data_IF_054169686337
#
_entry.id   IF_054169686337
#
_cell.length_a   1.000
_cell.length_b   1.000
_cell.length_c   1.000
_cell.angle_alpha   90.00
_cell.angle_beta   90.00
_cell.angle_gamma   90.00
#
_symmetry.space_group_name_H-M   'P 1'
#
loop_
_entity.id
_entity.type
_entity.pdbx_description
1 polymer ?
#
# COMPACT_ATOMS: atom_id res chain seq x y z
N UNK A 1 42.13 30.38 -9.34
CA UNK A 1 41.63 29.82 -10.87
C UNK A 1 40.51 28.63 -10.24
N UNK A 2 41.34 27.74 -9.44
CA UNK A 2 40.68 26.66 -9.40
C UNK A 2 39.38 26.84 -8.73
N UNK A 3 39.34 27.45 -7.66
CA UNK A 3 37.77 27.40 -7.01
C UNK A 3 36.61 27.99 -8.12
N UNK A 4 37.32 28.89 -8.93
CA UNK A 4 36.09 29.79 -10.12
C UNK A 4 35.85 28.39 -11.18
N UNK A 5 36.70 27.75 -11.52
CA UNK A 5 36.15 26.47 -12.23
C UNK A 5 35.62 25.13 -11.69
N UNK A 6 36.09 25.06 -10.24
CA UNK A 6 35.24 24.67 -9.57
C UNK A 6 33.39 24.43 -9.61
N UNK A 7 33.65 26.04 -8.88
CA UNK A 7 31.83 26.36 -8.94
C UNK A 7 31.18 26.62 -10.57
N UNK A 8 31.86 27.09 -11.56
CA UNK A 8 31.11 26.92 -12.62
C UNK A 8 31.19 24.98 -12.87
N UNK A 9 31.66 24.18 -12.65
CA UNK A 9 31.30 22.98 -13.03
C UNK A 9 30.31 22.36 -12.45
N UNK A 10 30.28 23.24 -10.58
CA UNK A 10 28.92 22.30 -9.69
C UNK A 10 27.78 23.04 -10.32
N UNK A 11 27.68 24.00 -10.77
CA UNK A 11 26.68 24.19 -11.58
C UNK A 11 25.89 23.71 -12.70
N UNK A 12 27.21 23.87 -13.44
CA UNK A 12 26.98 23.12 -14.98
C UNK A 12 26.41 21.59 -14.37
N UNK A 13 26.73 20.94 -13.82
CA UNK A 13 26.21 19.72 -13.34
C UNK A 13 25.38 19.44 -12.83
N UNK A 14 25.16 20.72 -11.93
CA UNK A 14 23.29 21.13 -11.13
C UNK A 14 22.17 21.30 -12.14
N UNK A 15 22.70 22.41 -13.24
CA UNK A 15 21.69 22.27 -14.19
C UNK A 15 21.39 20.97 -15.05
N UNK A 16 22.36 20.58 -15.53
CA UNK A 16 22.44 19.37 -16.10
C UNK A 16 21.56 17.84 -15.75
N UNK A 17 21.53 18.15 -14.36
CA UNK A 17 20.87 17.39 -13.71
C UNK A 17 19.34 17.06 -13.90
N UNK A 18 18.79 18.82 -13.13
CA UNK A 18 17.66 19.51 -13.40
C UNK A 18 16.90 19.14 -14.52
N UNK A 19 17.75 19.38 -15.76
CA UNK A 19 17.29 19.21 -17.22
C UNK A 19 16.70 17.48 -17.06
N UNK A 20 17.66 17.09 -16.65
CA UNK A 20 17.38 15.90 -16.87
C UNK A 20 16.37 14.79 -16.12
N UNK A 21 16.20 15.48 -15.00
CA UNK A 21 15.06 14.84 -14.02
C UNK A 21 13.79 15.81 -14.94
N UNK A 22 13.72 16.82 -15.32
CA UNK A 22 12.70 17.89 -16.30
C UNK A 22 12.05 16.68 -17.28
N UNK A 23 13.02 16.29 -17.87
CA UNK A 23 13.54 15.83 -19.19
C UNK A 23 12.41 14.39 -18.99
N UNK A 24 12.77 13.33 -17.56
CA UNK A 24 11.99 12.23 -17.64
C UNK A 24 11.20 12.98 -17.11
N UNK A 25 9.81 13.40 -16.45
CA UNK A 25 9.06 13.92 -16.20
C UNK A 25 8.14 13.94 -17.48
N UNK A 26 8.84 14.86 -18.45
CA UNK A 26 8.10 15.47 -19.29
C UNK A 26 7.56 13.40 -20.30
N UNK A 27 8.78 12.97 -20.59
CA UNK A 27 8.57 11.68 -21.75
C UNK A 27 7.81 11.23 -20.65
N UNK A 28 7.84 10.68 -19.42
CA UNK A 28 6.73 9.97 -18.61
C UNK A 28 5.62 9.79 -18.90
N UNK A 29 4.67 11.90 -18.84
CA UNK A 29 3.45 12.21 -18.79
C UNK A 29 3.42 12.05 -20.60
N UNK A 30 4.32 12.14 -21.36
CA UNK A 30 4.11 11.70 -22.97
C UNK A 30 3.66 10.42 -23.04
N UNK A 31 4.47 9.54 -22.54
CA UNK A 31 3.89 8.20 -22.90
C UNK A 31 3.05 7.88 -21.81
N UNK A 32 2.34 8.49 -20.92
CA UNK A 32 1.07 8.07 -20.25
C UNK A 32 -0.10 8.71 -21.19
N UNK A 33 0.34 9.83 -21.22
CA UNK A 33 -0.90 10.42 -22.12
C UNK A 33 -1.52 9.54 -23.10
N UNK A 34 -0.04 9.09 -24.03
CA UNK A 34 -0.40 8.33 -25.39
C UNK A 34 -1.44 7.16 -24.74
N UNK A 35 -0.98 6.21 -23.63
CA UNK A 35 -2.01 5.19 -23.34
C UNK A 35 -3.16 5.57 -22.96
N UNK A 36 -2.93 6.48 -21.90
CA UNK A 36 -4.34 6.84 -21.79
C UNK A 36 -5.61 7.22 -22.70
N UNK A 37 -5.23 8.43 -23.85
CA UNK A 37 -6.22 8.33 -24.60
C UNK A 37 -6.17 7.03 -25.65
N UNK A 38 -5.73 5.81 -25.65
CA UNK A 38 -6.23 4.49 -26.12
C UNK A 38 -7.03 3.93 -25.19
N UNK A 39 -6.92 3.90 -23.83
CA UNK A 39 -7.68 3.27 -22.89
C UNK A 39 -9.32 4.23 -23.15
N UNK A 40 -9.38 5.54 -22.82
CA UNK A 40 -9.98 6.03 -22.14
C UNK A 40 -11.11 6.85 -23.68
N UNK A 41 -10.29 6.59 -24.87
CA UNK A 41 -11.21 7.06 -26.01
C UNK A 41 -11.17 8.44 -26.30
N UNK A 42 -10.52 9.35 -25.48
CA UNK A 42 -10.34 10.62 -25.61
C UNK A 42 -9.49 11.45 -24.74
N UNK A 43 -8.96 12.96 -25.00
CA UNK A 43 -7.81 13.47 -24.46
C UNK A 43 -8.33 14.66 -23.33
N UNK A 44 -7.48 14.76 -22.53
CA UNK A 44 -7.69 15.69 -21.80
C UNK A 44 -7.08 16.61 -21.90
N UNK A 45 -7.12 18.10 -21.18
CA UNK A 45 -6.89 19.21 -21.51
C UNK A 45 -6.20 19.34 -20.18
N UNK A 46 -4.79 19.38 -20.26
CA UNK A 46 -4.29 19.99 -18.52
C UNK A 46 -2.74 20.83 -18.94
N UNK A 47 -2.93 21.41 -17.72
CA UNK A 47 -1.31 22.56 -17.45
C UNK A 47 -0.34 21.45 -16.82
N UNK A 48 0.95 21.26 -17.15
CA UNK A 48 1.82 20.55 -16.08
C UNK A 48 2.70 21.79 -15.41
N UNK A 49 2.76 21.71 -14.17
CA UNK A 49 3.82 22.44 -13.56
C UNK A 49 4.89 21.83 -12.63
N UNK A 50 6.15 22.12 -13.54
CA UNK A 50 7.04 21.53 -12.71
C UNK A 50 7.59 22.45 -11.00
N UNK A 51 7.95 21.88 -10.26
CA UNK A 51 8.10 22.80 -8.71
C UNK A 51 9.45 22.20 -8.23
N UNK A 52 10.44 23.23 -7.92
CA UNK A 52 11.81 22.63 -7.20
C UNK A 52 11.26 22.82 -5.82
N UNK A 53 10.98 22.03 -4.87
CA UNK A 53 10.26 22.15 -3.35
C UNK A 53 9.95 20.10 -3.81
N UNK A 54 9.58 20.67 -2.34
CA UNK A 54 8.36 19.14 -1.28
C UNK A 54 7.29 19.24 -1.52
N UNK A 55 6.29 18.62 -2.13
CA UNK A 55 4.83 19.36 -1.61
C UNK A 55 4.57 17.53 -1.96
N UNK A 56 2.73 17.60 -1.77
CA UNK A 56 1.90 16.02 -1.75
C UNK A 56 1.31 16.72 -3.63
N UNK A 57 1.55 15.87 -4.57
CA UNK A 57 0.80 15.77 -5.73
C UNK A 57 -0.37 15.84 -5.81
N UNK A 58 -1.48 16.48 -6.44
CA UNK A 58 -2.73 16.03 -6.37
C UNK A 58 -2.67 17.11 -7.21
N UNK A 59 -3.48 16.66 -8.33
CA UNK A 59 -4.16 17.34 -9.50
C UNK A 59 -5.67 18.33 -8.76
N UNK A 60 -5.48 19.23 -9.66
CA UNK A 60 -6.78 20.25 -9.40
C UNK A 60 -7.52 20.33 -10.55
N UNK A 61 -8.98 20.22 -10.58
CA UNK A 61 -9.66 20.95 -11.93
C UNK A 61 -9.38 22.89 -11.59
N UNK A 62 -9.05 23.62 -13.06
CA UNK A 62 -8.97 24.70 -12.91
C UNK A 62 -9.78 25.35 -13.03
N UNK A 63 -11.25 25.09 -13.93
CA UNK A 63 -12.49 25.34 -14.09
C UNK A 63 -13.23 24.38 -14.63
N UNK A 64 -15.02 24.66 -14.57
CA UNK A 64 -16.02 23.47 -15.08
C UNK A 64 -15.82 22.63 -16.17
N UNK A 65 -14.86 23.79 -17.23
CA UNK A 65 -14.97 23.03 -18.56
C UNK A 65 -13.66 22.15 -19.12
N UNK A 66 -12.81 21.53 -17.97
CA UNK A 66 -11.73 20.67 -17.92
C UNK A 66 -10.94 20.68 -18.11
N UNK A 67 -10.53 22.06 -18.01
CA UNK A 67 -8.91 22.12 -17.67
C UNK A 67 -8.31 22.05 -16.20
N UNK A 68 -7.00 21.32 -16.13
CA UNK A 68 -6.79 20.53 -15.37
C UNK A 68 -5.73 20.88 -14.86
N UNK A 69 -4.67 21.33 -13.53
CA UNK A 69 -3.40 21.55 -13.11
C UNK A 69 -2.83 20.29 -12.60
N UNK A 70 -1.94 19.81 -13.44
CA UNK A 70 -1.16 18.85 -12.52
C UNK A 70 0.33 19.86 -11.89
N UNK A 71 0.44 19.21 -10.42
CA UNK A 71 2.04 19.82 -9.84
C UNK A 71 2.87 18.73 -9.57
N UNK A 72 4.07 18.52 -10.00
CA UNK A 72 4.56 17.51 -10.29
C UNK A 72 6.66 18.15 -9.33
N UNK A 73 6.92 17.62 -8.20
CA UNK A 73 8.31 18.17 -7.40
C UNK A 73 9.21 17.27 -7.58
N UNK A 74 10.50 18.28 -7.92
CA UNK A 74 11.59 17.45 -8.73
C UNK A 74 12.68 16.77 -7.53
N UNK A 75 12.03 17.67 -5.99
CA UNK A 75 13.21 16.82 -5.36
C UNK A 75 13.09 15.67 -4.84
N UNK A 76 11.93 14.87 -4.74
CA UNK A 76 11.39 13.69 -4.39
C UNK A 76 10.62 12.66 -5.77
N UNK A 77 10.89 13.03 -6.87
CA UNK A 77 10.28 12.29 -8.08
C UNK A 77 10.79 11.25 -8.05
N UNK A 78 9.42 10.14 -7.97
CA UNK A 78 9.97 8.53 -8.42
C UNK A 78 9.04 8.45 -9.38
N UNK A 79 10.06 7.45 -10.24
CA UNK A 79 9.16 6.94 -11.63
C UNK A 79 7.99 5.99 -11.42
N UNK A 80 6.48 6.78 -12.30
CA UNK A 80 5.36 5.92 -11.79
C UNK A 80 4.65 7.61 -11.49
N UNK A 81 5.20 8.22 -10.60
CA UNK A 81 4.26 9.59 -10.03
C UNK A 81 3.67 10.46 -10.80
N UNK A 82 4.39 10.36 -12.36
CA UNK A 82 3.78 11.40 -13.40
C UNK A 82 2.11 10.72 -14.06
N UNK A 83 2.77 9.20 -14.07
CA UNK A 83 1.73 8.45 -14.41
C UNK A 83 0.54 8.64 -13.64
N UNK A 84 0.77 8.48 -12.46
CA UNK A 84 -0.38 8.17 -11.48
C UNK A 84 -1.00 9.50 -11.16
N UNK A 85 -0.27 11.31 -11.12
CA UNK A 85 -1.42 11.83 -11.16
C UNK A 85 -2.08 12.47 -12.89
N UNK A 86 -1.25 11.84 -13.57
CA UNK A 86 -2.22 11.99 -15.20
C UNK A 86 -3.14 10.75 -14.81
N UNK A 87 -3.65 10.03 -14.45
CA UNK A 87 -4.16 8.62 -14.42
C UNK A 87 -5.45 9.61 -13.29
N UNK A 88 -5.21 9.88 -12.32
CA UNK A 88 -6.28 10.90 -11.50
C UNK A 88 -6.77 12.22 -12.45
N UNK A 89 -6.25 12.99 -13.09
CA UNK A 89 -7.07 14.04 -14.29
C UNK A 89 -7.93 12.94 -15.29
N UNK A 90 -7.65 11.93 -16.15
CA UNK A 90 -8.18 11.50 -16.67
C UNK A 90 -9.44 10.71 -16.31
N UNK A 91 -9.73 10.20 -15.29
CA UNK A 91 -10.46 9.84 -14.38
C UNK A 91 -11.43 10.79 -13.90
N UNK A 92 -10.66 11.77 -13.39
CA UNK A 92 -11.62 13.12 -13.62
C UNK A 92 -12.49 13.33 -14.21
N UNK A 93 -12.04 13.65 -15.63
CA UNK A 93 -12.33 13.99 -16.64
C UNK A 93 -13.47 12.84 -17.09
N UNK A 94 -13.35 11.96 -16.81
CA UNK A 94 -14.32 10.33 -17.21
C UNK A 94 -15.53 10.49 -16.42
N UNK A 95 -15.48 10.99 -15.03
CA UNK A 95 -16.77 10.78 -14.12
C UNK A 95 -17.25 12.05 -14.51
N UNK A 96 -16.95 13.32 -15.24
CA UNK A 96 -17.65 14.55 -15.76
C UNK A 96 -18.00 14.41 -16.67
N UNK A 97 -17.59 13.26 -17.95
CA UNK A 97 -18.70 13.14 -19.02
C UNK A 97 -19.40 12.26 -18.69
N UNK A 98 -19.54 11.24 -17.56
CA UNK A 98 -20.74 10.53 -17.52
C UNK A 98 -21.35 11.21 -16.37
N UNK A 99 -21.27 12.63 -16.01
CA UNK A 99 -22.41 13.26 -15.27
C UNK A 99 -22.28 12.75 -14.02
N UNK A 100 -21.24 12.53 -13.35
CA UNK A 100 -20.50 11.76 -11.87
C UNK A 100 -19.79 12.83 -11.12
N UNK A 101 -19.82 13.19 -10.02
CA UNK A 101 -18.64 14.14 -9.29
C UNK A 101 -18.02 12.91 -8.60
N UNK A 102 -16.62 14.04 -8.58
CA UNK A 102 -15.48 12.81 -7.90
C UNK A 102 -15.64 12.14 -6.46
N UNK A 103 -16.78 12.88 -5.49
CA UNK A 103 -16.88 12.82 -4.51
C UNK A 103 -17.62 11.90 -3.81
N UNK A 104 -18.42 11.20 -5.09
CA UNK A 104 -19.55 10.13 -5.13
C UNK A 104 -18.65 9.07 -5.46
N UNK A 105 -17.57 8.96 -5.70
CA UNK A 105 -16.88 7.42 -5.97
C UNK A 105 -15.93 8.23 -4.50
N UNK A 106 -15.71 6.26 -3.56
CA UNK A 106 -14.92 6.57 -2.74
C UNK A 106 -13.27 6.57 -3.17
N UNK A 107 -12.75 7.93 -2.28
CA UNK A 107 -11.49 8.00 -2.27
C UNK A 107 -10.31 6.71 -2.92
N UNK A 108 -10.58 5.56 -1.72
CA UNK A 108 -9.58 4.71 -2.29
C UNK A 108 -9.77 4.35 -3.55
N UNK A 109 -10.90 4.09 -3.93
CA UNK A 109 -11.27 3.81 -5.69
C UNK A 109 -10.44 4.70 -6.78
N UNK A 110 -10.66 5.84 -6.32
CA UNK A 110 -9.47 6.88 -7.28
C UNK A 110 -8.13 6.21 -7.27
N UNK A 111 -7.67 6.31 -5.92
CA UNK A 111 -6.38 5.81 -5.38
C UNK A 111 -5.97 4.21 -6.40
N UNK A 112 -7.31 3.34 -6.30
CA UNK A 112 -7.27 2.07 -7.10
C UNK A 112 -6.95 2.55 -8.40
N UNK A 113 -7.53 3.43 -9.42
CA UNK A 113 -7.42 3.34 -10.57
C UNK A 113 -6.35 4.19 -10.86
N UNK A 114 -5.93 5.27 -9.97
CA UNK A 114 -4.49 5.28 -10.34
C UNK A 114 -3.41 4.54 -10.26
N UNK A 115 -3.12 3.64 -9.29
CA UNK A 115 -1.90 2.91 -8.89
C UNK A 115 -2.21 1.35 -9.76
N UNK A 116 -3.78 1.07 -9.92
CA UNK A 116 -3.61 0.39 -11.13
C UNK A 116 -3.01 0.86 -12.80
N UNK A 117 -2.95 1.66 -13.22
CA UNK A 117 -3.08 2.63 -14.65
C UNK A 117 -1.04 2.35 -13.92
N UNK A 118 -0.36 2.96 -13.09
CA UNK A 118 0.89 2.84 -12.50
C UNK A 118 1.39 1.59 -12.91
N UNK A 119 0.89 0.59 -12.31
CA UNK A 119 1.39 -0.91 -12.21
C UNK A 119 1.47 -1.61 -13.10
N UNK A 120 0.44 -1.38 -14.74
CA UNK A 120 0.97 -1.44 -16.27
C UNK A 120 2.48 -1.49 -16.41
N UNK A 121 3.29 -0.74 -16.45
CA UNK A 121 4.81 -0.11 -16.57
C UNK A 121 5.39 -0.09 -15.37
N UNK A 122 5.09 0.50 -14.53
CA UNK A 122 5.86 0.39 -13.04
C UNK A 122 4.96 -0.30 -12.22
N UNK A 123 5.69 -1.48 -11.72
CA UNK A 123 5.60 -1.78 -10.34
C UNK A 123 6.47 -1.59 -9.29
N UNK A 124 5.82 -0.89 -8.29
CA UNK A 124 6.77 -0.93 -7.16
C UNK A 124 7.30 -1.58 -5.96
N UNK A 125 8.54 -1.75 -5.53
CA UNK A 125 8.88 -2.69 -4.76
C UNK A 125 7.99 -3.49 -4.04
N UNK A 126 8.10 -4.35 -3.40
CA UNK A 126 7.29 -5.44 -2.20
C UNK A 126 6.81 -4.48 -1.01
N UNK A 127 5.11 -4.08 -0.75
CA UNK A 127 4.88 -2.92 -0.01
C UNK A 127 5.07 -3.24 1.08
N UNK A 128 5.25 -2.54 2.48
CA UNK A 128 4.93 -3.19 4.03
C UNK A 128 4.08 -4.41 4.29
N UNK A 129 5.04 -5.23 4.73
CA UNK A 129 3.32 -6.36 6.24
C UNK A 129 2.58 -5.94 6.36
N UNK A 130 2.57 -4.68 7.02
CA UNK A 130 1.02 -4.33 7.69
C UNK A 130 0.29 -3.40 6.30
N UNK A 131 0.51 -3.74 5.15
CA UNK A 131 -0.37 -3.33 4.20
C UNK A 131 -1.50 -4.36 4.02
N UNK A 132 -1.66 -5.74 3.96
CA UNK A 132 -1.57 -6.64 4.02
C UNK A 132 -2.99 -7.08 4.97
N UNK A 133 -2.61 -6.28 5.91
CA UNK A 133 -3.56 -6.26 7.18
C UNK A 133 -4.17 -5.00 7.05
N UNK A 134 -3.81 -3.98 6.00
CA UNK A 134 -4.48 -2.68 6.48
C UNK A 134 -5.97 -2.61 5.67
N UNK A 135 -7.19 -2.10 6.32
CA UNK A 135 -8.30 -2.14 5.84
C UNK A 135 -8.16 -0.58 5.01
N UNK A 136 -7.69 -0.79 3.48
CA UNK A 136 -7.69 0.27 2.70
C UNK A 136 -9.50 1.19 2.29
N UNK A 137 -10.12 0.33 2.58
CA UNK A 137 -11.74 0.21 1.83
C UNK A 137 -12.62 1.55 2.74
N UNK A 138 -11.71 1.41 4.12
CA UNK A 138 -12.67 3.00 4.81
C UNK A 138 -11.91 4.48 4.76
N UNK A 139 -11.47 3.98 3.54
CA UNK A 139 -10.89 5.79 3.04
C UNK A 139 -12.31 6.22 1.97
N UNK A 140 -13.20 6.68 2.39
CA UNK A 140 -13.81 7.27 1.45
C UNK A 140 -14.00 8.73 1.30
N UNK A 141 -14.21 9.23 1.97
CA UNK A 141 -13.62 10.52 1.85
C UNK A 141 -12.15 11.14 2.30
N UNK A 142 -11.51 10.63 3.21
CA UNK A 142 -9.96 11.36 3.76
C UNK A 142 -9.21 10.06 3.41
N UNK A 143 -7.95 10.72 3.67
CA UNK A 143 -7.09 9.82 3.70
C UNK A 143 -6.74 9.30 5.10
N UNK A 144 -6.13 8.50 4.84
CA UNK A 144 -5.92 7.86 7.01
C UNK A 144 -4.63 8.89 7.22
N UNK A 145 -4.38 8.97 8.96
CA UNK A 145 -3.50 9.84 9.27
C UNK A 145 -2.01 9.11 8.89
N UNK A 146 -1.10 10.86 8.06
CA UNK A 146 0.26 10.74 7.40
C UNK A 146 0.69 9.32 8.00
N UNK A 147 1.37 8.88 9.33
CA UNK A 147 1.93 7.81 10.09
C UNK A 147 1.23 6.14 8.78
N UNK A 148 0.35 6.62 8.33
CA UNK A 148 -0.47 5.17 7.77
C UNK A 148 -0.83 5.33 6.18
N UNK A 149 -0.08 6.55 5.95
CA UNK A 149 -0.29 6.55 4.75
C UNK A 149 0.84 5.80 3.50
N UNK A 150 1.67 5.81 4.08
CA UNK A 150 2.61 4.61 3.39
C UNK A 150 2.49 3.24 2.75
N UNK A 151 1.11 2.97 3.99
CA UNK A 151 0.23 1.62 4.50
C UNK A 151 -0.75 1.55 3.42
N UNK A 152 -1.45 2.63 3.26
CA UNK A 152 -2.59 2.95 2.76
C UNK A 152 -2.50 2.76 0.86
N UNK A 153 -1.19 3.36 0.31
CA UNK A 153 -0.90 3.38 -0.95
C UNK A 153 -0.03 1.86 -1.29
N UNK A 154 0.56 1.44 -0.31
CA UNK A 154 1.44 -0.04 -0.33
C UNK A 154 0.02 -1.20 -0.66
N UNK A 155 -0.88 -1.03 0.41
CA UNK A 155 -2.23 -1.35 0.16
C UNK A 155 -2.71 -1.70 -0.96
N UNK A 156 -3.26 -0.53 -1.58
CA UNK A 156 -4.02 0.09 -2.64
C UNK A 156 -3.19 -1.00 -3.67
N UNK A 157 -2.22 0.20 -4.20
CA UNK A 157 -1.27 -0.44 -5.25
C UNK A 157 -1.27 -2.12 -5.13
N UNK A 158 -0.82 -2.88 -3.98
CA UNK A 158 -0.72 -4.22 -4.33
C UNK A 158 -2.34 -4.69 -4.55
N UNK A 159 -3.41 -4.09 -4.09
CA UNK A 159 -4.33 -4.76 -4.67
C UNK A 159 -4.98 -4.71 -5.74
N UNK A 160 -4.17 -3.62 -6.47
CA UNK A 160 -4.69 -3.30 -8.16
C UNK A 160 -3.83 -4.19 -8.86
N UNK A 161 -2.93 -4.33 -8.06
CA UNK A 161 -1.62 -5.46 -9.10
C UNK A 161 -2.35 -6.47 -8.93
N UNK A 162 -2.56 -7.33 -8.05
CA UNK A 162 -3.75 -8.53 -8.15
C UNK A 162 -4.53 -8.48 -8.91
N UNK A 163 -5.52 -7.13 -9.29
CA UNK A 163 -6.77 -7.21 -9.88
C UNK A 163 -6.38 -7.42 -11.05
N UNK A 164 -5.37 -6.56 -11.65
CA UNK A 164 -4.84 -6.31 -12.86
C UNK A 164 -3.81 -7.58 -13.79
N UNK A 165 -3.31 -8.42 -12.25
CA UNK A 165 -3.29 -9.86 -12.56
C UNK A 165 -4.14 -10.90 -13.66
N UNK A 166 -5.63 -10.31 -13.40
CA UNK A 166 -6.22 -10.83 -13.59
C UNK A 166 -7.19 -10.77 -14.09
N UNK A 167 -7.76 -9.42 -14.79
CA UNK A 167 -8.40 -8.56 -15.47
C UNK A 167 -7.95 -7.20 -16.02
N UNK A 168 -8.15 -6.94 -17.39
CA UNK A 168 -8.34 -5.60 -17.97
C UNK A 168 -7.73 -4.74 -17.22
N UNK A 169 -7.66 -3.32 -17.38
CA UNK A 169 -7.57 -2.04 -16.55
C UNK A 169 -9.33 -1.86 -16.81
N UNK A 170 -9.85 -1.63 -18.15
CA UNK A 170 -10.84 -1.40 -18.10
C UNK A 170 -12.22 -1.60 -17.59
N UNK A 171 -11.54 -2.86 -17.08
CA UNK A 171 -13.00 -3.41 -15.89
C UNK A 171 -12.86 -2.50 -15.05
N UNK A 172 -11.52 -1.96 -14.36
CA UNK A 172 -11.68 -0.91 -13.74
C UNK A 172 -12.31 0.24 -13.68
N UNK A 173 -12.92 1.11 -15.44
CA UNK A 173 -13.42 2.00 -15.51
C UNK A 173 -14.57 1.68 -15.66
N UNK A 174 -15.09 0.52 -16.13
CA UNK A 174 -16.99 -0.48 -16.19
C UNK A 174 -17.55 -0.77 -14.60
N UNK A 175 -16.47 -0.73 -13.64
CA UNK A 175 -17.09 -0.95 -12.61
C UNK A 175 -17.92 0.96 -11.95
N UNK A 176 -17.25 1.98 -12.09
CA UNK A 176 -17.27 2.73 -11.96
C UNK A 176 -19.00 3.23 -12.86
N UNK A 177 -19.57 2.66 -13.82
CA UNK A 177 -20.49 2.84 -13.99
C UNK A 177 -21.63 1.98 -13.56
N UNK A 178 -21.62 0.62 -12.99
CA UNK A 178 -21.96 -0.08 -12.31
C UNK A 178 -22.31 0.37 -10.63
N UNK A 179 -21.11 0.89 -10.34
CA UNK A 179 -21.19 1.59 -9.11
C UNK A 179 -22.24 2.78 -9.09
N UNK A 180 -22.13 3.48 -10.13
CA UNK A 180 -23.01 4.58 -10.50
C UNK A 180 -24.74 4.34 -10.91
N UNK A 181 -25.20 2.79 -11.05
CA UNK A 181 -26.43 2.50 -10.84
C UNK A 181 -26.84 1.91 -9.60
N UNK A 182 -26.10 1.17 -8.97
CA UNK A 182 -26.03 0.55 -7.90
C UNK A 182 -25.91 1.12 -6.61
N UNK A 183 -25.21 2.07 -6.52
CA UNK A 183 -24.82 2.54 -4.86
C UNK A 183 -23.83 1.64 -4.22
N UNK A 184 -23.48 0.46 -4.84
CA UNK A 184 -22.83 -0.59 -3.98
C UNK A 184 -22.02 -1.25 -4.60
N UNK A 185 -20.82 -1.00 -3.73
CA UNK A 185 -19.03 -1.49 -4.36
C UNK A 185 -19.32 -2.75 -4.38
N UNK A 186 -20.07 -3.71 -3.33
CA UNK A 186 -19.65 -5.04 -3.39
C UNK A 186 -20.38 -5.79 -4.70
N UNK A 187 -21.60 -5.18 -4.57
CA UNK A 187 -22.43 -5.38 -5.98
C UNK A 187 -21.89 -5.51 -7.35
N UNK A 188 -21.26 -4.09 -7.52
CA UNK A 188 -20.36 -3.71 -8.22
C UNK A 188 -19.89 -4.83 -8.64
N UNK A 189 -18.47 -4.84 -7.86
CA UNK A 189 -17.04 -5.68 -7.83
C UNK A 189 -18.07 -6.89 -8.35
N UNK A 190 -18.63 -7.73 -7.72
CA UNK A 190 -19.49 -8.37 -8.35
C UNK A 190 -20.24 -8.79 -9.48
N UNK A 191 -20.50 -7.97 -10.17
CA UNK A 191 -20.95 -7.61 -11.31
C UNK A 191 -19.94 -7.61 -12.95
N UNK A 192 -18.74 -7.04 -12.36
CA UNK A 192 -17.68 -7.21 -13.23
C UNK A 192 -16.66 -8.15 -13.01
N UNK A 193 -16.10 -8.17 -11.82
CA UNK A 193 -14.95 -9.35 -11.70
C UNK A 193 -15.56 -10.95 -11.17
N UNK A 194 -16.77 -11.30 -10.84
CA UNK A 194 -17.51 -12.24 -10.99
C UNK A 194 -17.16 -12.92 -9.52
N UNK A 195 -17.27 -11.86 -8.69
CA UNK A 195 -16.63 -11.53 -7.33
C UNK A 195 -16.76 -10.71 -6.55
N UNK A 196 -17.59 -10.76 -5.50
CA UNK A 196 -18.08 -9.37 -4.35
C UNK A 196 -16.32 -9.12 -3.94
N UNK A 197 -16.82 -7.45 -3.43
CA UNK A 197 -14.85 -6.68 -3.10
C UNK A 197 -14.80 -7.64 -1.84
N UNK A 198 -15.66 -7.96 -0.41
CA UNK A 198 -14.51 -8.43 0.56
C UNK A 198 -14.00 -9.74 0.10
N UNK A 199 -14.32 -10.66 -1.17
CA UNK A 199 -13.64 -11.85 -1.45
C UNK A 199 -12.89 -11.71 -2.00
N UNK A 200 -12.90 -10.86 -2.80
CA UNK A 200 -11.24 -10.43 -3.91
C UNK A 200 -9.98 -10.21 -2.57
N UNK A 201 -10.68 -8.77 -2.11
CA UNK A 201 -9.68 -8.57 -0.82
C UNK A 201 -9.46 -10.11 0.06
N UNK A 202 -10.14 -10.81 0.18
CA UNK A 202 -9.37 -12.17 1.15
C UNK A 202 -8.92 -13.16 0.34
N UNK A 203 -9.37 -13.17 -1.24
CA UNK A 203 -7.95 -14.22 -2.18
C UNK A 203 -6.90 -12.59 -2.17
N UNK A 204 -7.04 -11.78 -2.21
CA UNK A 204 -5.24 -10.81 -2.43
C UNK A 204 -4.60 -11.03 -1.41
N UNK A 205 -5.39 -11.07 0.29
CA UNK A 205 -4.68 -11.09 1.09
C UNK A 205 -4.00 -12.06 1.39
N UNK A 206 -4.34 -13.42 1.39
CA UNK A 206 -3.89 -14.67 0.80
C UNK A 206 -2.72 -14.70 -0.16
N UNK A 207 -2.81 -14.32 -1.50
CA UNK A 207 -1.59 -14.49 -1.76
C UNK A 207 -0.09 -13.48 -1.71
N UNK A 208 -0.86 -12.34 -1.20
CA UNK A 208 -0.34 -11.27 -0.67
C UNK A 208 0.68 -12.06 0.36
N UNK A 209 0.34 -12.26 1.63
CA UNK A 209 0.90 -12.94 2.94
C UNK A 209 1.44 -14.34 2.71
N UNK A 210 1.17 -15.09 1.70
CA UNK A 210 1.40 -16.55 1.29
C UNK A 210 3.02 -16.75 1.41
N UNK A 211 3.75 -15.92 1.08
CA UNK A 211 5.30 -15.24 0.82
C UNK A 211 5.93 -15.63 2.83
N UNK A 212 5.06 -15.02 3.41
CA UNK A 212 5.16 -14.88 4.96
C UNK A 212 4.88 -16.22 5.52
N UNK A 213 4.40 -17.07 4.98
CA UNK A 213 3.82 -18.32 5.92
C UNK A 213 5.22 -19.56 6.53
N UNK A 214 6.67 -19.40 5.77
CA UNK A 214 7.10 -20.23 6.47
C UNK A 214 8.24 -19.49 7.51
N UNK A 215 7.77 -18.40 7.77
CA UNK A 215 8.11 -17.70 8.84
C UNK A 215 7.21 -17.76 10.25
N UNK A 216 5.97 -17.80 9.60
CA UNK A 216 4.53 -18.49 10.66
C UNK A 216 4.92 -19.88 10.97
N UNK A 217 5.46 -20.31 10.42
CA UNK A 217 5.71 -21.80 10.90
C UNK A 217 6.45 -22.25 11.38
N UNK A 218 7.54 -21.40 11.37
CA UNK A 218 8.98 -21.46 12.11
C UNK A 218 8.45 -21.35 13.65
N UNK A 219 7.43 -19.89 13.25
CA UNK A 219 7.42 -19.37 15.03
C UNK A 219 6.64 -19.93 15.26
N UNK A 220 5.71 -20.99 15.08
CA UNK A 220 4.25 -21.73 15.57
C UNK A 220 5.76 -22.74 16.39
N UNK A 221 6.72 -23.46 14.98
CA UNK A 221 7.39 -24.78 15.60
C UNK A 221 8.29 -24.52 17.15
N UNK A 222 8.74 -23.09 16.94
CA UNK A 222 9.50 -22.65 18.06
C UNK A 222 8.59 -22.70 19.42
N UNK A 223 7.30 -22.04 19.11
CA UNK A 223 6.77 -21.37 20.03
C UNK A 223 6.61 -23.27 20.92
N UNK A 224 6.06 -24.17 20.04
CA UNK A 224 5.78 -25.37 20.63
C UNK A 224 6.75 -26.12 21.29
N UNK A 225 7.78 -26.28 20.76
CA UNK A 225 9.34 -26.65 21.30
C UNK A 225 9.75 -25.88 22.43
N UNK A 226 9.15 -24.76 22.88
CA UNK A 226 9.46 -23.46 24.11
C UNK A 226 8.48 -24.17 24.90
N UNK A 227 6.97 -24.39 24.59
CA UNK A 227 6.14 -24.88 25.49
C UNK A 227 6.39 -26.75 26.23
N UNK A 228 6.84 -27.10 25.02
CA UNK A 228 7.00 -28.32 25.31
C UNK A 228 8.29 -28.55 25.76
N UNK A 229 8.96 -27.75 26.01
CA UNK A 229 10.59 -27.77 26.55
C UNK A 229 10.17 -27.26 28.44
N UNK A 230 9.40 -26.07 28.06
CA UNK A 230 8.69 -25.93 29.41
C UNK A 230 7.75 -27.12 30.56
N UNK A 231 7.04 -28.13 29.53
CA UNK A 231 6.91 -28.92 30.44
C UNK A 231 7.63 -29.76 30.83
N UNK A 232 9.06 -29.80 30.48
CA UNK A 232 10.03 -31.26 30.86
C UNK A 232 10.20 -30.47 32.11
N UNK A 233 10.52 -29.06 32.09
CA UNK A 233 11.70 -28.63 32.97
C UNK A 233 10.36 -28.99 34.73
N UNK A 234 9.16 -28.47 34.38
CA UNK A 234 8.19 -28.79 35.64
C UNK A 234 7.89 -30.12 35.91
N UNK A 235 8.21 -31.38 34.90
CA UNK A 235 8.47 -32.19 35.67
C UNK A 235 9.51 -32.49 36.21
N UNK A 236 10.52 -31.53 36.30
CA UNK A 236 12.19 -32.09 37.85
C UNK A 236 11.55 -31.65 38.55
N UNK A 237 10.49 -30.76 39.27
CA UNK A 237 10.78 -29.97 40.14
C UNK A 237 9.63 -31.23 40.77
N UNK A 238 9.30 -31.70 41.94
CA UNK A 238 8.69 -32.60 42.63
C UNK A 238 7.78 -31.63 43.26
N UNK A 239 6.44 -31.10 43.18
CA UNK A 239 5.06 -30.65 43.50
C UNK A 239 5.05 -31.50 44.44
N UNK A 240 5.61 -31.93 45.69
CA UNK A 240 4.72 -32.95 46.60
C UNK A 240 4.35 -31.91 47.69
N UNK A 241 3.14 -31.96 47.74
CA UNK A 241 2.30 -31.71 48.84
C UNK A 241 1.71 -31.88 49.97
N UNK A 242 2.39 -33.23 49.84
CA UNK A 242 1.56 -34.45 50.42
C UNK A 242 2.31 -35.44 50.73
N UNK A 243 3.32 -35.26 51.47
CA UNK A 243 4.50 -36.10 52.16
C UNK A 243 4.34 -35.80 53.94
N UNK A 244 3.48 -36.65 54.87
CA UNK A 244 3.30 -36.07 55.81
C UNK A 244 4.62 -36.57 56.82
N UNK A 245 5.41 -37.78 56.23
CA UNK A 245 6.29 -38.68 57.05
C UNK A 245 7.65 -37.85 57.64
N UNK A 246 8.09 -36.99 56.89
CA UNK A 246 8.78 -36.15 57.47
C UNK A 246 9.06 -35.64 58.75
N UNK A 247 7.85 -35.05 58.78
CA UNK A 247 7.68 -34.96 60.60
C UNK A 247 7.76 -35.65 61.94
N UNK A 248 7.95 -36.53 61.45
CA UNK A 248 7.98 -37.25 62.81
C UNK A 248 9.25 -38.26 63.20
N UNK A 249 10.42 -37.31 62.76
CA UNK A 249 12.00 -37.75 62.90
C UNK A 249 12.50 -36.94 63.80
N UNK A 250 11.86 -35.93 64.55
CA UNK A 250 12.31 -34.85 65.47
C UNK A 250 11.83 -35.18 67.14
N UNK A 251 11.25 -35.84 67.51
CA UNK A 251 10.69 -36.32 68.82
C UNK A 251 10.40 -37.77 69.29
N UNK A 252 12.27 -37.96 69.35
CA UNK A 252 11.63 -39.14 70.94
C UNK A 252 12.96 -39.91 70.80
N UNK A 253 13.66 -39.82 72.30
CA UNK A 253 14.50 -40.87 72.92
C UNK A 253 15.85 -40.77 72.67
N UNK A 254 17.12 -40.84 73.29
CA UNK A 254 16.98 -40.97 74.89
C UNK A 254 18.50 -40.29 75.16
N UNK A 255 18.46 -40.29 76.20
CA UNK A 255 19.67 -39.56 77.09
C UNK A 255 20.28 -40.84 77.45
N UNK A 256 21.81 -41.33 77.35
CA UNK A 256 21.94 -42.05 78.25
C UNK A 256 23.55 -41.82 77.99
N UNK A 257 23.84 -41.73 80.24
CA UNK A 257 24.97 -41.38 80.51
C UNK A 257 26.30 -41.98 80.50
N UNK A 258 27.74 -41.54 79.95
CA UNK A 258 28.42 -42.50 80.68
C UNK A 258 29.24 -42.09 81.72
N UNK A 259 29.74 -42.82 82.60
CA UNK A 259 30.10 -42.81 83.44
C UNK A 259 32.18 -42.22 83.65
#
# INVERSE_FOLDING_TARGET
>A
MRVRSLLILWLLVSISLFAQVETKIRNEIRAANDELIEIYGFQVRYNLTILTGQGHEQPAAIDDNGMYQIFLYTSNFRDGVARHELAHVYFFEYLRKIGSSPETIPLWYHELIAEGFQNLRSRSGRPPLRSGFFDFTVSIKNYPPEKDRSVFYGAVESFAGFLLSRFDYENLLHLVDEFSSSGDMNSSFKAIFGSSLDNLIIKWRVLFLLPYSPFLVGVVIFLYLLIGRRERYWRQFPLDPLNPESLKRGESGEIDQKS
#
